data_IF_686720495399
#
_entry.id   IF_686720495399
#
_cell.length_a   1.000
_cell.length_b   1.000
_cell.length_c   1.000
_cell.angle_alpha   90.00
_cell.angle_beta   90.00
_cell.angle_gamma   90.00
#
_symmetry.space_group_name_H-M   'P 1'
#
loop_
_entity.id
_entity.type
_entity.pdbx_description
1 polymer ?
#
# COMPACT_ATOMS: atom_id res chain seq x y z
N UNK A 1 -0.54 -17.66 2.52
CA UNK A 1 0.25 -16.61 1.83
C UNK A 1 1.70 -16.61 2.20
N UNK A 2 2.25 -16.99 0.96
CA UNK A 2 4.15 -17.45 1.63
C UNK A 2 4.85 -16.27 0.79
N UNK A 3 5.59 -15.86 1.23
CA UNK A 3 6.11 -14.76 1.09
C UNK A 3 7.53 -15.47 0.37
N UNK A 4 8.20 -15.21 -1.13
CA UNK A 4 9.47 -15.58 -1.28
C UNK A 4 10.51 -14.69 -0.43
N UNK A 5 11.51 -15.65 -0.32
CA UNK A 5 12.67 -15.00 0.47
C UNK A 5 13.21 -13.41 -0.44
N UNK A 6 13.22 -13.36 -1.97
CA UNK A 6 13.96 -11.92 -2.76
C UNK A 6 12.95 -11.07 -1.91
N UNK A 7 11.73 -11.46 -1.48
CA UNK A 7 10.30 -10.10 -1.50
C UNK A 7 10.91 -10.02 -0.13
N UNK A 8 11.20 -10.79 0.79
CA UNK A 8 11.63 -10.18 2.62
C UNK A 8 12.79 -9.51 2.68
N UNK A 9 13.70 -10.00 1.28
CA UNK A 9 15.42 -8.96 1.15
C UNK A 9 14.90 -7.57 0.66
N UNK A 10 13.87 -7.43 -0.50
CA UNK A 10 13.32 -5.88 -1.05
C UNK A 10 12.38 -5.16 0.42
N UNK A 11 11.83 -5.96 1.26
CA UNK A 11 11.03 -5.61 2.05
C UNK A 11 12.20 -4.94 3.10
N UNK A 12 12.90 -5.53 3.79
CA UNK A 12 14.14 -5.17 4.80
C UNK A 12 15.22 -3.70 3.97
N UNK A 13 15.05 -4.27 2.71
CA UNK A 13 16.28 -2.91 2.25
C UNK A 13 15.01 -1.42 1.89
N UNK A 14 13.80 -1.64 1.79
CA UNK A 14 12.87 -0.44 1.64
C UNK A 14 12.60 -0.20 2.97
N UNK A 15 12.38 -0.93 4.31
CA UNK A 15 12.26 -0.40 5.70
C UNK A 15 13.66 0.19 6.03
N UNK A 16 15.07 -0.06 5.69
CA UNK A 16 15.60 0.92 6.27
C UNK A 16 16.20 2.09 5.70
N UNK A 17 15.77 1.75 4.46
CA UNK A 17 15.47 3.03 3.22
C UNK A 17 14.37 4.19 3.79
N UNK A 18 13.20 3.57 4.14
CA UNK A 18 12.14 4.61 4.57
C UNK A 18 12.68 4.96 6.21
N UNK A 19 13.04 4.01 7.32
CA UNK A 19 12.85 4.01 8.37
C UNK A 19 14.04 4.64 9.17
N UNK A 20 15.67 3.97 8.71
CA UNK A 20 16.59 3.77 8.92
C UNK A 20 16.96 2.71 9.65
N UNK A 21 16.28 1.76 10.22
CA UNK A 21 15.82 1.09 10.56
C UNK A 21 16.45 -0.83 10.45
N UNK A 22 17.25 -1.23 10.53
CA UNK A 22 17.41 -2.35 9.77
C UNK A 22 16.51 -3.51 10.79
N UNK A 23 15.57 -4.60 10.23
CA UNK A 23 14.67 -5.65 11.19
C UNK A 23 15.45 -6.76 10.64
N UNK A 24 14.94 -7.65 11.45
CA UNK A 24 15.49 -9.26 11.04
C UNK A 24 14.60 -9.88 10.26
N UNK A 25 14.78 -11.03 9.61
CA UNK A 25 14.24 -11.73 8.34
C UNK A 25 12.94 -11.89 9.27
N UNK A 26 13.04 -12.28 10.26
CA UNK A 26 11.48 -12.94 10.99
C UNK A 26 10.67 -11.26 11.16
N UNK A 27 10.92 -10.56 11.80
CA UNK A 27 10.12 -9.19 11.61
C UNK A 27 9.58 -9.08 9.93
N UNK A 28 10.45 -9.02 8.84
CA UNK A 28 10.28 -8.63 7.88
C UNK A 28 9.07 -9.72 7.05
N UNK A 29 9.45 -10.88 7.19
CA UNK A 29 8.56 -11.93 7.22
C UNK A 29 6.87 -11.64 8.01
N UNK A 30 7.10 -11.69 8.64
CA UNK A 30 5.60 -11.23 10.00
C UNK A 30 5.28 -9.98 9.08
N UNK A 31 5.33 -8.94 9.47
CA UNK A 31 5.28 -7.71 8.71
C UNK A 31 4.65 -7.49 7.40
N UNK A 32 5.18 -8.49 6.45
CA UNK A 32 5.26 -8.54 4.91
C UNK A 32 3.69 -9.51 4.70
N UNK A 33 3.58 -10.10 5.89
CA UNK A 33 2.01 -11.03 5.78
C UNK A 33 1.33 -10.31 6.05
N UNK A 34 1.43 -9.40 6.76
CA UNK A 34 0.16 -8.37 7.51
C UNK A 34 0.10 -7.35 6.48
N UNK A 35 0.83 -7.03 5.67
CA UNK A 35 0.79 -6.22 5.02
C UNK A 35 -0.07 -6.71 3.32
N UNK A 36 0.26 -8.17 3.27
CA UNK A 36 -0.31 -8.14 1.74
C UNK A 36 -2.04 -9.01 2.69
N UNK A 37 -1.87 -9.43 3.74
CA UNK A 37 -2.93 -9.68 4.41
C UNK A 37 -3.88 -8.31 4.15
N UNK A 38 -3.88 -7.08 4.92
CA UNK A 38 -4.44 -5.78 4.84
C UNK A 38 -4.48 -5.91 3.34
N UNK A 39 -3.65 -5.54 2.51
CA UNK A 39 -3.62 -5.24 0.74
C UNK A 39 -5.13 -6.14 0.09
N UNK A 40 -4.90 -7.50 0.36
CA UNK A 40 -6.17 -8.34 0.08
C UNK A 40 -7.48 -8.26 0.83
N UNK A 41 -7.49 -7.93 1.72
CA UNK A 41 -8.83 -7.42 2.53
C UNK A 41 -9.57 -5.85 2.13
N UNK A 42 -8.34 -4.80 1.67
CA UNK A 42 -8.75 -3.87 1.23
C UNK A 42 -8.72 -3.35 -0.44
N UNK A 43 -8.04 -3.82 -1.11
CA UNK A 43 -7.79 -3.56 -2.32
C UNK A 43 -9.24 -4.34 -3.06
N UNK A 44 -9.63 -3.41 -3.68
CA UNK A 44 -11.09 -3.04 -4.33
C UNK A 44 -10.46 -2.91 -5.99
N UNK A 45 -10.71 -3.88 -6.54
CA UNK A 45 -10.11 -3.32 -8.22
C UNK A 45 -10.90 -2.42 -8.33
N UNK A 46 -10.90 -1.98 -9.77
CA UNK A 46 -11.52 -0.52 -9.92
C UNK A 46 -11.30 -0.83 -11.47
N UNK A 47 -12.17 -0.70 -12.44
CA UNK A 47 -11.91 -0.75 -14.42
C UNK A 47 -11.84 0.84 -14.41
N UNK A 48 -10.83 1.15 -15.32
CA UNK A 48 -10.54 1.84 -15.92
C UNK A 48 -11.48 3.42 -16.13
N UNK A 49 -12.68 2.61 -16.29
CA UNK A 49 -13.61 3.92 -16.46
C UNK A 49 -14.40 4.68 -14.81
N UNK A 50 -14.17 3.40 -14.14
CA UNK A 50 -14.52 3.95 -12.78
C UNK A 50 -13.55 4.43 -12.23
N UNK A 51 -12.23 4.68 -12.49
CA UNK A 51 -10.93 5.39 -12.15
C UNK A 51 -11.10 6.45 -13.03
N UNK A 52 -11.34 6.87 -14.48
CA UNK A 52 -11.51 7.63 -14.96
C UNK A 52 -12.40 9.02 -14.19
N UNK A 53 -13.47 8.27 -14.28
CA UNK A 53 -15.07 9.25 -13.40
C UNK A 53 -14.58 9.40 -12.26
N UNK A 54 -13.44 8.84 -11.53
CA UNK A 54 -13.23 9.86 -9.91
C UNK A 54 -11.75 10.62 -9.87
N UNK A 55 -11.00 10.86 -11.36
CA UNK A 55 -10.50 11.53 -11.78
C UNK A 55 -10.89 12.45 -12.19
N UNK A 56 -12.19 12.95 -12.67
CA UNK A 56 -12.68 14.00 -13.18
C UNK A 56 -13.26 14.45 -12.21
N UNK A 57 -13.99 14.11 -11.38
CA UNK A 57 -14.65 14.52 -10.11
C UNK A 57 -13.23 15.25 -9.11
N UNK A 58 -12.09 14.58 -9.21
CA UNK A 58 -11.03 15.71 -8.13
C UNK A 58 -10.91 16.80 -9.10
N UNK A 59 -10.97 16.82 -10.21
CA UNK A 59 -10.60 18.45 -11.08
C UNK A 59 -11.78 19.20 -11.13
N UNK A 60 -12.74 18.97 -10.30
CA UNK A 60 -13.75 19.39 -9.22
C UNK A 60 -13.33 19.95 -8.02
N UNK A 61 -13.16 21.19 -7.36
CA UNK A 61 -13.17 21.78 -5.85
C UNK A 61 -14.48 21.83 -5.65
N UNK A 62 -14.58 20.69 -4.50
CA UNK A 62 -15.80 20.64 -3.20
C UNK A 62 -16.25 21.80 -3.04
N UNK A 63 -17.78 22.50 -3.19
CA UNK A 63 -17.98 23.44 -2.47
C UNK A 63 -17.84 23.52 -1.32
N UNK A 64 -16.91 24.39 -1.35
CA UNK A 64 -16.66 25.53 -0.07
C UNK A 64 -17.79 25.86 0.71
N UNK A 65 -18.44 25.01 1.76
CA UNK A 65 -19.71 25.44 2.71
C UNK A 65 -19.17 26.44 3.77
N UNK A 66 -19.00 27.36 3.37
CA UNK A 66 -18.33 28.64 4.83
C UNK A 66 -20.08 27.91 5.12
N UNK A 67 -19.62 28.32 6.49
CA UNK A 67 -21.11 28.13 7.68
C UNK A 67 -20.86 29.56 8.45
#
# INVERSE_FOLDING_TARGET
MVVPDSDIIKFQELYKKHFGKEISREDAYEQGIKLLRLMSLVYQPMTVDEFNRIQERRKTPLPITTN
#
